data_IF_285968675743
#
_entry.id   IF_285968675743
#
_cell.length_a   1.000
_cell.length_b   1.000
_cell.length_c   1.000
_cell.angle_alpha   90.00
_cell.angle_beta   90.00
_cell.angle_gamma   90.00
#
_symmetry.space_group_name_H-M   'P 1'
#
loop_
_entity.id
_entity.type
_entity.pdbx_description
1 polymer ?
#
# COMPACT_ATOMS: atom_id res chain seq x y z
N UNK A 1 -17.26 22.35 -28.79
CA UNK A 1 -17.51 23.18 -27.57
C UNK A 1 -18.56 21.53 -26.84
N UNK A 2 -17.93 20.43 -26.62
CA UNK A 2 -18.68 19.16 -26.26
C UNK A 2 -18.40 19.28 -24.58
N UNK A 3 -19.02 19.44 -23.45
CA UNK A 3 -18.65 19.18 -22.23
C UNK A 3 -18.72 17.46 -21.78
N UNK A 4 -18.15 16.48 -21.86
CA UNK A 4 -18.53 15.29 -21.67
C UNK A 4 -19.05 15.45 -20.21
N UNK A 5 -20.00 15.04 -19.92
CA UNK A 5 -20.63 15.28 -18.66
C UNK A 5 -20.21 13.69 -18.39
N UNK A 6 -19.25 13.16 -17.61
CA UNK A 6 -19.02 11.72 -16.69
C UNK A 6 -20.75 11.28 -15.91
N UNK A 7 -21.07 10.04 -16.13
CA UNK A 7 -21.60 9.49 -15.86
C UNK A 7 -21.95 9.60 -14.12
N UNK A 8 -23.02 9.48 -13.38
CA UNK A 8 -23.00 9.58 -11.86
C UNK A 8 -22.55 8.05 -11.65
N UNK A 9 -21.58 7.97 -11.05
CA UNK A 9 -20.81 6.70 -10.34
C UNK A 9 -21.77 5.85 -9.86
N UNK A 10 -22.18 4.53 -9.78
CA UNK A 10 -22.77 3.78 -9.26
C UNK A 10 -22.29 3.65 -7.83
N UNK A 11 -22.95 4.07 -6.80
CA UNK A 11 -22.21 3.71 -5.20
C UNK A 11 -21.74 2.54 -4.66
N UNK A 12 -22.56 1.57 -5.82
CA UNK A 12 -22.05 0.78 -5.30
C UNK A 12 -20.59 -0.08 -5.75
N UNK A 13 -20.18 0.75 -7.18
CA UNK A 13 -18.82 0.80 -8.01
C UNK A 13 -17.95 1.70 -7.10
N UNK A 14 -18.18 2.74 -6.79
CA UNK A 14 -17.21 3.82 -5.75
C UNK A 14 -17.08 3.04 -4.66
N UNK A 15 -17.94 2.52 -3.64
CA UNK A 15 -17.85 1.40 -2.33
C UNK A 15 -16.84 0.69 -2.60
N UNK A 16 -17.28 -0.08 -3.83
CA UNK A 16 -15.84 -1.06 -4.45
C UNK A 16 -14.45 -1.01 -4.44
N UNK A 17 -14.73 0.30 -5.05
CA UNK A 17 -13.36 1.05 -5.47
C UNK A 17 -12.57 1.57 -3.76
N UNK A 18 -13.61 2.15 -3.12
CA UNK A 18 -12.44 2.59 -1.60
C UNK A 18 -12.38 1.56 -1.02
N UNK A 19 -13.42 0.41 -0.91
CA UNK A 19 -12.81 -0.78 -0.61
C UNK A 19 -11.21 -1.34 -0.79
N UNK A 20 -11.28 -1.72 -2.07
CA UNK A 20 -9.98 -2.16 -2.55
C UNK A 20 -9.01 -0.99 -2.30
N UNK A 21 -8.71 -0.08 -2.34
CA UNK A 21 -8.01 1.42 -1.81
C UNK A 21 -7.67 0.57 -0.03
N UNK A 22 -8.49 0.41 0.79
CA UNK A 22 -8.32 -0.02 2.05
C UNK A 22 -7.49 -0.93 2.41
N UNK A 23 -7.96 -2.41 1.54
CA UNK A 23 -7.71 -3.39 1.59
C UNK A 23 -5.96 -3.12 1.10
N UNK A 24 -5.42 -2.87 0.13
CA UNK A 24 -4.29 -2.26 -0.53
C UNK A 24 -3.56 -2.16 0.62
N UNK A 25 -3.96 -0.41 1.30
CA UNK A 25 -3.47 -0.15 2.78
C UNK A 25 -3.32 -1.07 3.51
N UNK A 26 -4.39 -1.87 4.31
CA UNK A 26 -3.90 -2.86 5.17
C UNK A 26 -3.13 -3.90 4.77
N UNK A 27 -3.10 -4.24 3.65
CA UNK A 27 -1.84 -5.30 2.92
C UNK A 27 -0.74 -4.89 2.96
N UNK A 28 -0.41 -3.25 3.00
CA UNK A 28 1.22 -2.41 3.00
C UNK A 28 1.61 -2.43 4.35
N UNK A 29 0.26 -2.30 5.33
CA UNK A 29 0.58 -2.32 6.21
C UNK A 29 1.11 -3.28 7.28
N UNK A 30 0.31 -4.12 6.62
CA UNK A 30 1.03 -5.51 7.45
C UNK A 30 2.60 -6.33 7.12
N UNK A 31 2.46 -5.72 6.09
CA UNK A 31 4.01 -5.93 5.06
C UNK A 31 4.45 -5.46 5.65
N UNK A 32 4.92 -4.06 5.86
CA UNK A 32 5.66 -2.93 6.89
C UNK A 32 6.03 -3.56 7.83
N UNK A 33 4.98 -3.99 8.54
CA UNK A 33 5.38 -4.84 10.04
C UNK A 33 6.10 -5.73 9.92
N UNK A 34 5.85 -7.02 8.91
CA UNK A 34 6.70 -7.96 8.95
C UNK A 34 7.76 -7.48 8.31
N UNK A 35 8.34 -7.04 7.58
CA UNK A 35 9.64 -5.96 7.03
C UNK A 35 10.14 -6.21 8.38
N UNK A 36 9.55 -5.23 8.84
CA UNK A 36 10.46 -4.89 10.46
C UNK A 36 10.52 -5.95 11.12
N UNK A 37 9.81 -7.22 11.41
CA UNK A 37 10.25 -7.94 11.98
C UNK A 37 11.21 -9.41 11.68
N UNK A 38 11.59 -9.52 10.51
CA UNK A 38 12.30 -9.80 9.80
C UNK A 38 13.43 -9.38 10.51
N UNK A 39 14.57 -11.07 10.88
CA UNK A 39 15.95 -10.18 11.20
C UNK A 39 17.06 -9.99 10.42
N UNK A 40 18.50 -9.32 10.31
CA UNK A 40 18.80 -8.84 9.86
C UNK A 40 19.63 -9.96 8.80
N UNK A 41 19.75 -11.30 9.12
CA UNK A 41 20.11 -12.59 8.22
C UNK A 41 19.24 -12.63 6.84
N UNK A 42 17.34 -12.46 7.46
CA UNK A 42 16.53 -12.69 6.66
C UNK A 42 16.20 -11.22 5.28
N UNK A 43 16.89 -10.30 6.40
CA UNK A 43 16.96 -9.07 4.98
C UNK A 43 17.83 -9.61 4.17
N UNK A 44 19.13 -9.79 4.50
CA UNK A 44 20.43 -9.80 3.76
C UNK A 44 20.04 -10.79 2.60
N UNK A 45 19.46 -12.19 3.02
CA UNK A 45 18.64 -13.19 2.06
C UNK A 45 18.10 -12.57 0.93
N UNK A 46 16.74 -11.90 0.79
CA UNK A 46 16.27 -10.92 0.19
C UNK A 46 17.20 -9.98 -0.62
N UNK A 47 18.22 -9.56 0.02
CA UNK A 47 19.46 -8.28 -0.56
C UNK A 47 18.75 -7.25 0.43
N UNK A 48 18.19 -6.97 0.86
CA UNK A 48 17.86 -5.92 1.76
C UNK A 48 18.50 -5.54 3.01
N UNK A 49 19.10 -4.49 3.18
CA UNK A 49 19.68 -3.57 4.79
C UNK A 49 18.66 -3.53 5.49
N UNK A 50 18.90 -3.56 6.78
CA UNK A 50 17.95 -3.26 7.89
C UNK A 50 17.87 -1.88 7.44
N UNK A 51 18.62 -0.70 7.36
CA UNK A 51 18.02 0.70 6.93
C UNK A 51 17.09 0.60 6.06
N UNK A 52 17.29 0.28 4.84
CA UNK A 52 16.33 -0.08 3.94
C UNK A 52 14.86 -0.05 4.21
N UNK A 53 14.88 -1.70 4.78
CA UNK A 53 13.47 -2.01 5.90
C UNK A 53 12.98 -0.85 6.84
N UNK A 54 13.92 -0.36 7.29
CA UNK A 54 13.26 0.93 7.89
C UNK A 54 12.60 1.62 7.94
N UNK A 55 13.31 2.55 6.21
CA UNK A 55 12.84 3.73 5.69
C UNK A 55 11.83 3.16 4.93
N UNK A 56 11.43 1.64 4.30
CA UNK A 56 10.52 1.15 3.72
C UNK A 56 9.13 1.12 4.71
N UNK A 57 9.45 1.17 5.80
CA UNK A 57 8.44 0.96 7.18
C UNK A 57 7.44 2.12 7.64
N UNK A 58 8.85 3.31 7.40
CA UNK A 58 8.34 4.55 7.98
C UNK A 58 7.17 5.29 6.91
N UNK A 59 7.50 4.39 5.85
CA UNK A 59 6.46 5.50 4.57
C UNK A 59 4.97 5.18 5.47
N UNK A 60 4.71 6.32 5.04
CA UNK A 60 3.03 6.50 5.04
C UNK A 60 2.16 5.76 4.44
N UNK A 61 0.80 5.30 5.11
CA UNK A 61 -0.04 4.23 4.63
C UNK A 61 -0.36 4.24 3.70
N UNK A 62 -0.45 5.57 2.94
CA UNK A 62 -1.13 6.15 1.72
C UNK A 62 -0.24 5.61 0.36
N UNK A 63 1.02 5.97 0.80
CA UNK A 63 2.51 5.74 -0.56
C UNK A 63 2.48 4.55 -0.41
N UNK A 64 3.20 4.55 -1.99
CA UNK A 64 4.09 3.30 -2.41
C UNK A 64 5.28 3.95 -2.56
#
# INVERSE_FOLDING_TARGET
>A
MTTKTAPPGDRATQARSMLGHLAVWRARSTGRRELLAMDARMLGDIGLSPSLAYAEASKPFWRA
#
